data_IF_177725479382
#
_entry.id   IF_177725479382
#
_cell.length_a   1.000
_cell.length_b   1.000
_cell.length_c   1.000
_cell.angle_alpha   90.00
_cell.angle_beta   90.00
_cell.angle_gamma   90.00
#
_symmetry.space_group_name_H-M   'P 1'
#
loop_
_entity.id
_entity.type
_entity.pdbx_description
1 polymer ?
#
# COMPACT_ATOMS: atom_id res chain seq x y z
N UNK A 1 11.71 -2.74 16.26
CA UNK A 1 11.02 -1.46 15.29
C UNK A 1 10.10 -2.15 14.42
N UNK A 2 8.98 -1.56 14.17
CA UNK A 2 7.79 -2.38 13.31
C UNK A 2 8.31 -3.16 11.79
N UNK A 3 7.85 -4.10 11.64
CA UNK A 3 8.33 -4.27 10.31
C UNK A 3 6.89 -4.14 9.33
N UNK A 4 7.57 -3.54 7.88
CA UNK A 4 6.35 -3.44 7.16
C UNK A 4 5.39 -4.64 6.75
N UNK A 5 4.36 -4.00 7.01
CA UNK A 5 3.02 -5.37 7.01
C UNK A 5 1.93 -4.46 6.19
N UNK A 6 0.88 -5.67 5.27
CA UNK A 6 -0.31 -5.82 4.56
C UNK A 6 -1.18 -6.52 5.47
N UNK A 7 -1.92 -5.64 6.26
CA UNK A 7 -3.44 -6.07 6.64
C UNK A 7 -4.94 -6.17 5.31
N UNK A 8 -5.28 -7.41 5.10
CA UNK A 8 -6.25 -7.34 3.65
C UNK A 8 -7.41 -7.68 5.05
N UNK A 9 -7.99 -6.38 4.55
CA UNK A 9 -9.38 -6.07 5.84
C UNK A 9 -10.28 -6.47 4.64
N UNK A 10 -10.76 -6.65 3.01
CA UNK A 10 -11.44 -6.92 2.19
C UNK A 10 -10.37 -7.48 1.33
N UNK A 11 -10.81 -9.06 0.20
CA UNK A 11 -10.19 -8.84 -0.79
C UNK A 11 -10.95 -9.97 -1.92
N UNK A 12 -12.61 -9.65 -1.81
CA UNK A 12 -13.51 -10.11 -2.39
C UNK A 12 -13.93 -9.03 -3.43
N UNK A 13 -14.34 -9.58 -4.65
CA UNK A 13 -14.42 -8.57 -5.99
C UNK A 13 -16.39 -8.01 -6.09
N UNK A 14 -16.56 -7.24 -6.58
CA UNK A 14 -17.79 -7.03 -7.20
C UNK A 14 -18.49 -6.57 -5.92
N UNK A 15 -18.69 -7.70 -5.08
CA UNK A 15 -20.57 -8.23 -3.90
C UNK A 15 -19.45 -8.52 -2.37
N UNK A 16 -19.61 -8.52 -1.63
CA UNK A 16 -19.42 -8.96 -0.19
C UNK A 16 -20.11 -10.46 -0.73
N UNK A 17 -19.04 -10.70 0.11
CA UNK A 17 -19.60 -12.53 0.44
C UNK A 17 -20.13 -12.96 1.87
N UNK A 18 -20.11 -14.12 2.56
CA UNK A 18 -19.92 -14.43 3.61
C UNK A 18 -18.74 -14.53 4.07
N UNK A 19 -17.79 -14.91 3.11
CA UNK A 19 -16.61 -15.24 3.14
C UNK A 19 -15.12 -13.64 3.03
N UNK A 20 -15.78 -13.18 2.47
CA UNK A 20 -14.66 -12.04 1.56
C UNK A 20 -15.55 -10.98 1.78
N UNK A 21 -14.71 -9.89 2.15
CA UNK A 21 -15.29 -8.37 2.32
C UNK A 21 -14.74 -7.66 1.12
N UNK A 22 -15.50 -6.42 0.29
CA UNK A 22 -14.95 -5.60 -1.21
C UNK A 22 -13.52 -5.33 -0.45
N UNK A 23 -13.10 -5.10 -1.75
CA UNK A 23 -11.40 -4.42 -1.95
C UNK A 23 -11.40 -3.40 -0.30
N UNK A 24 -10.40 -3.63 0.55
CA UNK A 24 -9.76 -3.01 1.34
C UNK A 24 -8.55 -3.47 2.41
N UNK A 25 -7.49 -2.79 1.93
CA UNK A 25 -6.17 -3.08 2.81
C UNK A 25 -5.62 -2.09 3.17
N UNK A 26 -4.71 -2.49 4.90
CA UNK A 26 -4.23 -1.40 5.39
C UNK A 26 -2.86 -1.71 5.58
N UNK A 27 -2.14 -0.96 4.92
CA UNK A 27 -0.67 -1.13 4.48
C UNK A 27 0.21 -0.33 6.28
N UNK A 28 0.68 -0.65 7.15
CA UNK A 28 1.71 -0.33 7.07
C UNK A 28 3.08 0.05 7.58
N UNK A 29 3.79 1.10 7.28
CA UNK A 29 5.11 1.16 6.53
C UNK A 29 5.33 2.53 7.29
N UNK A 30 6.82 2.22 8.27
CA UNK A 30 7.13 3.11 8.79
C UNK A 30 6.65 3.45 10.15
N UNK A 31 5.66 3.03 10.72
CA UNK A 31 5.19 3.36 11.86
C UNK A 31 3.78 4.33 11.31
N UNK A 32 3.10 4.25 9.70
CA UNK A 32 2.35 5.20 9.55
C UNK A 32 1.34 4.01 8.85
N UNK A 33 0.15 4.56 8.86
CA UNK A 33 -0.71 3.35 8.27
C UNK A 33 -1.03 4.15 7.10
N UNK A 34 -1.81 3.29 6.10
CA UNK A 34 -1.94 3.63 4.72
C UNK A 34 -3.31 2.60 4.70
N UNK A 35 -4.92 3.03 4.27
CA UNK A 35 -5.42 2.18 3.70
C UNK A 35 -5.44 2.62 2.44
N UNK A 36 -5.66 1.33 1.98
CA UNK A 36 -5.77 1.24 0.14
C UNK A 36 -7.07 0.39 0.16
N UNK A 37 -8.05 1.19 -0.61
CA UNK A 37 -9.68 1.07 -0.71
C UNK A 37 -10.49 1.02 -0.11
N UNK A 38 -11.39 1.18 -0.08
CA UNK A 38 -12.37 1.72 1.15
C UNK A 38 -13.66 0.79 0.59
N UNK A 39 -14.12 -0.55 0.39
CA UNK A 39 -14.92 -0.75 0.09
C UNK A 39 -15.73 -0.88 1.26
N UNK A 40 -17.44 -1.62 1.14
CA UNK A 40 -18.55 -1.47 2.15
C UNK A 40 -17.82 -2.48 3.42
N UNK A 41 -18.40 -1.96 4.96
CA UNK A 41 -17.92 -2.47 5.64
C UNK A 41 -16.27 -2.70 6.10
N UNK A 42 -15.69 -1.55 5.53
CA UNK A 42 -14.34 -1.37 6.01
C UNK A 42 -14.17 -1.18 7.51
N UNK A 43 -15.18 -0.24 8.13
CA UNK A 43 -15.24 0.20 9.53
C UNK A 43 -15.27 -1.18 9.89
N UNK A 44 -16.05 -1.95 9.89
CA UNK A 44 -16.00 -2.88 10.99
C UNK A 44 -15.26 -3.71 11.16
N UNK A 45 -14.20 -4.10 9.41
CA UNK A 45 -13.10 -4.85 9.46
C UNK A 45 -11.84 -4.19 10.78
N UNK A 46 -11.73 -3.10 10.82
CA UNK A 46 -10.91 -2.17 11.22
C UNK A 46 -10.93 -2.58 12.40
N UNK A 47 -12.31 -2.74 13.11
CA UNK A 47 -12.94 -2.48 14.55
C UNK A 47 -12.57 -4.14 15.11
N UNK A 48 -12.67 -4.77 14.01
CA UNK A 48 -12.22 -6.34 14.15
C UNK A 48 -10.66 -6.64 14.47
N UNK A 49 -9.91 -5.82 13.96
CA UNK A 49 -8.28 -5.85 13.90
C UNK A 49 -8.03 -5.00 14.79
N UNK A 50 -8.43 -4.09 15.42
CA UNK A 50 -8.53 -3.39 16.62
C UNK A 50 -7.29 -1.92 16.33
N UNK A 51 -7.79 -1.64 14.88
CA UNK A 51 -6.72 -0.14 14.08
C UNK A 51 -7.35 0.94 14.68
N UNK A 52 -6.84 1.45 15.15
CA UNK A 52 -7.13 3.06 16.29
C UNK A 52 -7.43 4.13 14.78
N UNK A 53 -8.12 4.41 14.94
CA UNK A 53 -9.07 5.50 13.65
C UNK A 53 -7.80 6.76 13.48
N UNK A 54 -7.28 7.06 14.83
CA UNK A 54 -6.45 8.20 15.02
C UNK A 54 -5.11 8.24 14.33
N UNK A 55 -4.55 6.87 13.83
CA UNK A 55 -3.60 6.03 13.04
C UNK A 55 -3.56 6.56 11.97
N UNK A 56 -4.80 6.73 11.19
CA UNK A 56 -4.64 6.53 9.73
C UNK A 56 -5.03 8.03 9.40
N UNK A 57 -3.86 8.09 8.59
CA UNK A 57 -4.19 9.96 8.08
C UNK A 57 -4.47 10.01 6.55
N UNK A 58 -4.35 9.01 5.90
CA UNK A 58 -4.32 8.62 4.41
C UNK A 58 -4.84 7.35 3.61
N UNK A 59 -6.04 7.69 2.88
CA UNK A 59 -6.70 6.92 2.15
C UNK A 59 -6.55 6.75 0.95
N UNK A 60 -5.91 6.00 0.32
CA UNK A 60 -5.78 5.86 -1.67
C UNK A 60 -7.38 4.73 -2.45
N UNK A 61 -7.90 5.72 -2.86
CA UNK A 61 -8.48 5.06 -3.81
C UNK A 61 -8.01 4.57 -5.44
N UNK A 62 -8.18 2.75 -5.65
CA UNK A 62 -7.96 3.09 -7.22
C UNK A 62 -8.98 3.39 -8.31
N UNK A 63 -9.85 3.26 -7.79
CA UNK A 63 -10.98 3.51 -8.65
C UNK A 63 -12.23 3.86 -7.92
N UNK A 64 -13.53 3.96 -8.70
CA UNK A 64 -14.76 4.50 -8.20
C UNK A 64 -15.61 3.43 -8.38
N UNK A 65 -14.91 2.16 -8.41
CA UNK A 65 -16.69 1.14 -8.45
C UNK A 65 -16.89 1.25 -7.04
N UNK A 66 -17.89 0.64 -6.36
CA UNK A 66 -18.78 0.71 -5.24
C UNK A 66 -18.03 -0.38 -4.33
N UNK A 67 -17.40 -1.02 -4.72
CA UNK A 67 -16.61 -2.23 -3.85
C UNK A 67 -15.09 -2.00 -3.86
N UNK A 68 -14.85 -0.66 -4.06
CA UNK A 68 -13.57 0.08 -3.78
C UNK A 68 -14.01 1.28 -2.82
N UNK A 69 -15.03 2.17 -2.50
CA UNK A 69 -15.62 3.24 -2.05
C UNK A 69 -16.28 3.55 -1.24
N UNK A 70 -17.31 2.54 -1.76
CA UNK A 70 -18.48 2.66 -0.73
C UNK A 70 -18.63 2.66 0.39
N UNK A 71 -17.74 2.09 0.96
CA UNK A 71 -17.22 2.19 2.83
C UNK A 71 -16.83 3.70 3.36
N UNK A 72 -16.76 4.36 1.99
CA UNK A 72 -15.83 6.06 3.00
C UNK A 72 -16.65 6.46 3.45
N UNK A 73 -18.15 6.93 3.29
CA UNK A 73 -19.30 7.33 4.10
C UNK A 73 -19.41 6.79 5.61
N UNK A 74 -19.41 5.51 5.77
CA UNK A 74 -19.22 4.58 7.13
C UNK A 74 -18.28 5.13 8.03
N UNK A 75 -16.94 4.76 7.17
CA UNK A 75 -15.96 4.82 7.97
C UNK A 75 -15.44 6.70 8.48
N UNK A 76 -15.82 7.54 7.81
CA UNK A 76 -15.49 8.78 8.08
C UNK A 76 -16.75 8.95 9.37
N UNK A 77 -18.05 8.84 9.08
CA UNK A 77 -19.26 8.97 10.11
C UNK A 77 -18.52 8.54 11.41
N UNK A 78 -18.18 7.23 11.34
CA UNK A 78 -17.63 6.61 12.64
C UNK A 78 -16.12 6.68 13.46
N UNK A 79 -15.29 7.88 12.14
CA UNK A 79 -14.03 8.70 12.67
C UNK A 79 -14.84 9.80 13.64
N UNK A 80 -15.66 10.76 13.16
CA UNK A 80 -16.77 11.41 14.01
C UNK A 80 -16.87 11.26 14.75
N UNK A 81 -17.81 9.77 15.28
CA UNK A 81 -18.38 9.46 16.23
C UNK A 81 -17.31 8.98 17.73
N UNK A 82 -15.86 8.25 16.99
CA UNK A 82 -14.79 8.79 18.00
C UNK A 82 -13.71 9.51 17.96
N UNK A 83 -14.41 10.75 17.80
CA UNK A 83 -14.34 11.91 18.07
C UNK A 83 -12.34 11.73 17.60
N UNK A 84 -12.27 11.94 16.20
CA UNK A 84 -11.25 11.94 15.87
C UNK A 84 -10.75 13.80 15.23
N UNK A 85 -9.88 14.29 15.56
CA UNK A 85 -9.39 15.64 15.30
C UNK A 85 -8.13 15.71 14.63
N UNK A 86 -7.61 14.61 13.77
CA UNK A 86 -6.35 14.65 13.23
C UNK A 86 -6.88 14.40 11.71
N UNK A 87 -6.79 15.93 10.89
CA UNK A 87 -7.28 15.46 9.13
C UNK A 87 -6.96 14.08 9.00
N UNK A 88 -8.13 13.89 7.67
CA UNK A 88 -7.60 12.95 7.05
C UNK A 88 -7.72 12.92 5.53
N UNK A 89 -6.83 12.70 4.28
CA UNK A 89 -6.44 12.93 3.50
C UNK A 89 -6.81 11.69 3.10
N UNK A 90 -7.73 12.12 1.19
CA UNK A 90 -8.18 10.96 0.82
C UNK A 90 -7.80 11.08 -0.43
N UNK A 91 -6.61 10.57 -1.11
CA UNK A 91 -5.96 10.39 -2.39
C UNK A 91 -6.99 9.79 -3.67
N UNK A 92 -7.51 10.53 -4.36
CA UNK A 92 -8.41 9.40 -5.29
C UNK A 92 -8.30 10.73 -6.92
N UNK A 93 -9.30 9.92 -7.97
CA UNK A 93 -10.00 10.68 -9.09
C UNK A 93 -10.75 12.00 -8.50
N UNK A 94 -10.98 12.84 -9.24
CA UNK A 94 -11.45 14.19 -9.23
C UNK A 94 -13.19 14.05 -8.47
N UNK A 95 -13.43 13.03 -9.38
CA UNK A 95 -15.07 12.67 -9.47
C UNK A 95 -15.64 12.27 -7.75
N UNK A 96 -14.26 11.61 -7.10
CA UNK A 96 -14.99 11.46 -5.37
C UNK A 96 -15.03 12.25 -4.48
N UNK A 97 -14.15 13.61 -4.94
CA UNK A 97 -14.98 14.69 -3.96
C UNK A 97 -16.28 15.04 -4.24
N UNK A 98 -16.63 15.34 -5.51
CA UNK A 98 -17.67 16.01 -6.16
C UNK A 98 -18.81 15.19 -5.37
N UNK A 99 -18.89 13.30 -5.20
CA UNK A 99 -19.80 12.77 -4.75
C UNK A 99 -19.74 12.64 -3.64
N UNK A 100 -18.97 12.51 -2.92
CA UNK A 100 -18.50 12.55 -1.28
C UNK A 100 -18.84 13.83 -0.63
N UNK A 101 -18.44 14.71 -1.00
CA UNK A 101 -18.14 16.35 -0.48
C UNK A 101 -20.02 16.66 0.19
N UNK A 102 -20.85 16.49 -0.77
CA UNK A 102 -22.57 16.94 -0.50
C UNK A 102 -23.19 16.02 0.44
N UNK A 103 -22.70 14.68 0.41
CA UNK A 103 -22.68 13.51 1.44
C UNK A 103 -22.40 13.98 3.19
N UNK A 104 -21.07 14.34 2.63
CA UNK A 104 -20.47 14.63 3.85
C UNK A 104 -20.94 15.75 4.77
N UNK A 105 -21.25 17.08 3.69
CA UNK A 105 -22.21 18.09 4.47
C UNK A 105 -23.35 17.87 5.01
N UNK A 106 -23.95 16.74 4.55
CA UNK A 106 -25.57 16.60 4.63
C UNK A 106 -25.52 15.47 6.01
N UNK A 107 -24.46 14.40 5.90
CA UNK A 107 -24.82 13.44 7.09
C UNK A 107 -23.63 13.41 8.10
N UNK A 108 -22.71 14.41 7.99
CA UNK A 108 -21.49 14.44 8.72
C UNK A 108 -21.18 16.16 8.85
N UNK A 109 -21.73 16.77 9.17
CA UNK A 109 -21.84 18.36 9.27
C UNK A 109 -21.00 19.06 10.43
N UNK A 110 -20.98 18.11 11.22
CA UNK A 110 -20.19 18.39 12.53
C UNK A 110 -18.49 17.37 13.01
N UNK A 111 -18.13 17.57 12.24
CA UNK A 111 -16.75 16.43 12.24
C UNK A 111 -16.00 17.64 12.73
N UNK A 112 -15.38 16.78 13.79
CA UNK A 112 -13.89 17.71 14.83
C UNK A 112 -12.81 17.65 13.61
N UNK A 113 -12.90 17.40 12.65
CA UNK A 113 -11.31 17.07 11.58
C UNK A 113 -12.14 17.54 10.00
N UNK A 114 -10.72 18.24 9.48
CA UNK A 114 -10.77 17.88 8.61
C UNK A 114 -10.91 16.90 7.58
N UNK A 115 -11.72 16.60 6.03
CA UNK A 115 -11.55 15.49 5.17
C UNK A 115 -10.83 16.43 3.69
N UNK A 116 -9.93 16.29 3.53
CA UNK A 116 -8.88 16.62 2.61
C UNK A 116 -8.89 15.70 1.28
N UNK A 117 -9.34 16.36 0.37
CA UNK A 117 -9.26 15.10 -1.21
C UNK A 117 -7.91 15.91 -1.94
N UNK A 118 -7.26 14.97 -2.29
CA UNK A 118 -5.84 14.70 -3.94
C UNK A 118 -6.12 14.23 -4.58
N UNK A 119 -6.76 15.25 -5.61
CA UNK A 119 -6.65 14.47 -7.29
C UNK A 119 -5.45 13.83 -7.31
N UNK A 120 -5.71 12.26 -8.22
CA UNK A 120 -4.63 11.28 -8.95
C UNK A 120 -5.01 11.68 -10.08
N UNK A 121 -3.92 11.46 -10.90
CA UNK A 121 -4.17 11.38 -12.29
C UNK A 121 -4.02 9.98 -12.35
N UNK A 122 -4.92 9.27 -12.70
CA UNK A 122 -5.10 7.79 -13.19
C UNK A 122 -4.22 7.21 -14.30
N UNK A 123 -3.75 8.26 -15.33
CA UNK A 123 -2.93 7.42 -16.58
C UNK A 123 -1.63 7.72 -16.42
N UNK A 124 -1.07 8.23 -15.12
CA UNK A 124 0.32 8.69 -15.15
C UNK A 124 0.62 7.86 -14.01
N UNK A 125 1.69 7.44 -14.69
CA UNK A 125 2.92 7.05 -13.11
C UNK A 125 3.56 8.79 -13.02
N UNK A 126 3.08 9.26 -11.21
CA UNK A 126 3.77 10.04 -10.63
C UNK A 126 3.76 10.07 -9.25
N UNK A 127 4.06 10.84 -8.64
CA UNK A 127 4.48 11.39 -7.13
C UNK A 127 3.10 11.68 -6.47
N UNK A 128 2.50 11.14 -5.89
CA UNK A 128 1.13 11.43 -5.24
C UNK A 128 0.90 11.81 -3.44
N UNK A 129 1.74 11.27 -3.21
CA UNK A 129 2.58 12.32 -1.71
C UNK A 129 3.73 11.49 -1.34
N UNK A 130 4.67 12.56 -0.65
CA UNK A 130 5.70 12.29 0.12
C UNK A 130 5.95 12.73 1.35
N UNK A 131 6.30 12.06 2.55
CA UNK A 131 7.24 13.03 3.39
C UNK A 131 8.53 12.67 3.33
N UNK A 132 9.00 12.61 5.46
CA UNK A 132 10.40 11.72 5.54
C UNK A 132 10.80 10.64 5.27
N UNK A 133 9.56 9.89 5.37
CA UNK A 133 10.12 8.40 5.55
C UNK A 133 9.40 7.60 3.98
N UNK A 134 8.29 8.11 3.76
CA UNK A 134 7.76 7.46 2.54
C UNK A 134 7.33 8.14 1.05
N UNK A 135 7.46 7.47 0.28
CA UNK A 135 6.95 7.98 -1.00
C UNK A 135 5.98 7.40 -1.20
N UNK A 136 4.61 7.86 -2.35
CA UNK A 136 3.72 6.99 -3.21
C UNK A 136 3.74 7.42 -3.98
N UNK A 137 3.42 6.54 -5.46
CA UNK A 137 3.60 7.04 -6.64
C UNK A 137 2.30 6.16 -6.91
N UNK A 138 1.71 6.95 -7.89
CA UNK A 138 0.62 5.67 -8.96
C UNK A 138 0.82 5.34 -10.16
N UNK A 139 -0.09 4.02 -9.86
CA UNK A 139 0.66 2.71 -11.40
C UNK A 139 -0.16 2.77 -11.94
N UNK A 140 -0.44 3.61 -13.48
CA UNK A 140 -1.06 3.20 -14.43
C UNK A 140 -1.92 2.02 -14.74
N UNK A 141 -3.48 1.34 -14.61
CA UNK A 141 -3.81 0.63 -14.69
C UNK A 141 -4.70 -0.02 -15.92
N UNK A 142 -4.82 -1.17 -16.58
CA UNK A 142 -6.21 -1.32 -17.51
C UNK A 142 -7.43 -1.86 -16.79
N UNK A 143 -8.11 -0.83 -16.66
CA UNK A 143 -9.65 -1.22 -16.47
C UNK A 143 -10.65 -0.44 -17.45
N UNK A 144 -11.57 -0.54 -17.25
CA UNK A 144 -12.58 -0.61 -17.94
C UNK A 144 -13.58 1.37 -17.28
N UNK A 145 -12.81 1.79 -16.33
CA UNK A 145 -13.19 2.94 -15.51
C UNK A 145 -11.74 3.40 -15.51
N UNK A 146 -11.30 4.85 -15.39
CA UNK A 146 -10.10 5.41 -14.98
C UNK A 146 -9.52 4.80 -13.40
N UNK A 147 -8.36 3.69 -13.50
CA UNK A 147 -8.34 3.03 -12.63
C UNK A 147 -6.23 3.43 -12.23
N UNK A 148 -6.06 2.91 -11.13
CA UNK A 148 -4.76 3.13 -11.06
C UNK A 148 -4.40 2.26 -9.47
N UNK A 149 -2.66 1.53 -9.67
CA UNK A 149 -2.31 1.05 -8.73
C UNK A 149 -1.78 2.17 -7.97
N UNK A 150 -0.85 1.52 -6.67
CA UNK A 150 0.05 2.42 -6.11
C UNK A 150 1.49 1.95 -5.68
N UNK A 151 2.64 2.30 -5.60
CA UNK A 151 3.75 1.70 -5.73
C UNK A 151 4.30 2.41 -3.97
N UNK A 152 4.50 2.02 -2.73
CA UNK A 152 4.90 2.94 -1.72
C UNK A 152 6.36 2.24 -1.94
N UNK A 153 7.03 3.20 -1.48
CA UNK A 153 8.66 2.96 -1.19
C UNK A 153 8.65 3.67 -0.24
N UNK A 154 9.68 2.62 0.96
CA UNK A 154 10.35 3.59 2.18
C UNK A 154 11.59 4.04 1.49
N UNK A 155 11.69 5.48 1.85
CA UNK A 155 13.41 6.59 1.89
C UNK A 155 14.25 5.89 2.87
N UNK A 156 15.51 5.59 2.22
CA UNK A 156 16.35 5.53 2.59
C UNK A 156 16.76 6.13 4.11
N UNK A 157 17.47 5.16 5.22
CA UNK A 157 17.19 5.68 6.57
C UNK A 157 18.48 6.08 6.47
N UNK A 158 19.09 7.25 7.27
CA UNK A 158 20.47 7.47 7.73
C UNK A 158 21.13 6.00 8.65
N UNK A 159 22.26 6.40 8.28
CA UNK A 159 23.13 5.12 8.98
C UNK A 159 23.12 4.92 10.46
N UNK A 160 23.18 3.95 11.02
CA UNK A 160 23.26 4.02 12.31
C UNK A 160 24.83 4.46 13.03
N UNK A 161 24.91 5.61 13.93
CA UNK A 161 26.46 5.71 14.46
C UNK A 161 26.88 4.57 15.64
N UNK A 162 27.83 4.41 15.43
CA UNK A 162 28.56 3.59 16.90
C UNK A 162 29.10 4.27 17.99
N UNK A 163 28.12 3.91 19.06
CA UNK A 163 28.31 4.63 20.30
C UNK A 163 29.61 5.08 20.52
N UNK A 164 30.63 3.52 20.78
CA UNK A 164 31.46 3.01 20.78
C UNK A 164 32.45 4.31 20.34
N UNK A 165 32.17 4.08 19.22
CA UNK A 165 33.21 5.36 18.58
C UNK A 165 33.26 7.09 18.76
N UNK A 166 31.79 7.40 19.15
CA UNK A 166 31.74 8.90 19.19
C UNK A 166 32.46 8.96 21.02
N UNK A 167 32.63 8.37 21.67
CA UNK A 167 33.79 8.46 22.80
C UNK A 167 34.89 8.09 22.47
N UNK A 168 35.37 6.99 21.45
CA UNK A 168 36.54 6.87 21.27
C UNK A 168 37.26 7.83 20.60
N UNK A 169 36.49 8.18 19.63
CA UNK A 169 37.19 9.46 18.48
C UNK A 169 36.70 10.82 19.11
N UNK A 170 36.18 11.30 20.14
CA UNK A 170 35.80 12.62 20.13
C UNK A 170 35.01 13.18 19.85
N UNK A 171 34.11 12.54 18.73
CA UNK A 171 33.19 13.13 18.13
C UNK A 171 32.11 14.20 18.19
N UNK A 172 32.36 15.49 17.99
CA UNK A 172 31.20 16.79 18.26
C UNK A 172 29.87 15.75 18.14
N UNK A 173 28.78 16.11 18.84
CA UNK A 173 27.21 16.00 18.96
C UNK A 173 27.04 16.71 17.35
N UNK A 174 27.24 17.59 16.54
CA UNK A 174 27.14 18.28 15.95
C UNK A 174 27.77 17.85 14.57
N UNK A 175 28.48 16.84 14.57
CA UNK A 175 29.11 15.62 13.16
C UNK A 175 28.10 14.91 13.10
N UNK A 176 27.46 14.22 14.13
CA UNK A 176 26.79 13.45 14.06
C UNK A 176 25.68 13.38 12.90
N UNK A 177 24.82 14.05 12.74
CA UNK A 177 23.97 13.71 11.67
C UNK A 177 25.11 13.88 10.07
N UNK A 178 25.60 14.40 9.77
CA UNK A 178 26.96 14.25 8.65
C UNK A 178 27.55 13.05 8.75
N UNK A 179 27.81 12.49 9.89
CA UNK A 179 28.05 10.64 9.84
C UNK A 179 27.13 9.94 9.11
N UNK A 180 26.13 10.10 10.17
CA UNK A 180 25.27 9.12 9.56
C UNK A 180 24.71 9.26 8.39
N UNK A 181 24.65 10.04 7.66
CA UNK A 181 24.12 10.34 5.96
C UNK A 181 25.92 10.08 5.13
N UNK A 182 26.89 9.74 5.80
CA UNK A 182 28.05 8.46 5.00
C UNK A 182 29.34 9.81 5.08
N UNK A 183 29.24 10.80 5.79
CA UNK A 183 30.53 11.64 5.79
C UNK A 183 31.51 11.06 6.46
N UNK A 184 33.06 10.91 6.00
CA UNK A 184 33.80 10.76 7.14
C UNK A 184 33.90 11.65 8.15
N UNK A 185 34.60 11.20 9.24
CA UNK A 185 35.47 12.35 10.08
C UNK A 185 36.54 12.53 9.95
N UNK A 186 36.88 13.79 10.26
CA UNK A 186 38.25 14.40 10.37
C UNK A 186 38.38 14.83 11.92
N UNK A 187 39.33 14.32 12.72
CA UNK A 187 39.88 14.50 13.83
C UNK A 187 40.86 16.02 14.06
N UNK A 188 40.89 16.79 15.33
CA UNK A 188 41.57 18.36 15.17
C UNK A 188 43.12 18.21 14.53
N UNK A 189 43.96 16.67 14.58
CA UNK A 189 45.15 16.41 13.88
C UNK A 189 44.94 16.11 12.73
N UNK A 190 43.35 16.30 12.30
CA UNK A 190 43.60 16.07 10.52
C UNK A 190 43.71 14.57 10.05
N UNK A 191 43.59 13.21 11.12
CA UNK A 191 43.37 12.27 10.56
C UNK A 191 42.05 12.11 10.25
N UNK A 192 41.78 11.36 9.25
CA UNK A 192 40.70 11.08 8.78
C UNK A 192 40.33 9.35 9.03
N UNK A 193 38.69 9.12 9.86
CA UNK A 193 38.30 8.10 10.13
C UNK A 193 36.87 7.61 9.30
N UNK A 194 37.20 6.77 8.46
CA UNK A 194 36.55 6.58 7.42
C UNK A 194 35.00 6.24 7.75
N UNK A 195 34.13 6.53 7.72
CA UNK A 195 32.41 6.23 7.49
C UNK A 195 32.26 5.05 8.44
N UNK A 196 32.45 3.69 7.78
CA UNK A 196 32.44 2.33 7.74
C UNK A 196 32.62 2.01 8.94
N UNK A 197 33.85 2.26 9.94
CA UNK A 197 34.22 2.47 10.97
C UNK A 197 33.11 2.97 12.13
N UNK A 198 33.02 3.94 11.61
CA UNK A 198 31.84 5.04 12.20
C UNK A 198 30.61 4.25 12.79
N UNK A 199 30.18 3.87 11.62
CA UNK A 199 28.74 3.56 11.35
C UNK A 199 28.69 1.98 10.82
N UNK A 200 27.09 1.72 11.13
CA UNK A 200 26.35 0.45 10.48
C UNK A 200 25.60 0.58 9.54
N UNK A 201 25.53 0.16 8.37
CA UNK A 201 24.30 0.29 7.60
C UNK A 201 22.67 0.59 7.76
N UNK A 202 21.80 1.09 8.10
CA UNK A 202 20.58 0.87 7.88
C UNK A 202 19.90 -0.05 7.62
N UNK A 203 18.50 -0.62 7.91
CA UNK A 203 17.48 -1.55 6.91
C UNK A 203 17.35 -1.16 5.51
N UNK A 204 17.68 -2.00 4.67
CA UNK A 204 17.17 -1.71 3.19
C UNK A 204 15.47 -1.63 3.23
N UNK A 205 15.49 -0.14 2.29
CA UNK A 205 14.05 0.57 2.59
C UNK A 205 13.15 -1.13 1.95
N UNK A 206 12.14 -0.92 2.24
CA UNK A 206 10.88 -1.51 1.84
C UNK A 206 10.11 -0.93 0.63
N UNK A 207 9.70 -1.65 -0.57
CA UNK A 207 8.68 -1.33 -1.46
C UNK A 207 7.59 -2.32 -1.54
N UNK A 208 6.72 -1.80 -1.70
CA UNK A 208 5.00 -2.57 -1.95
C UNK A 208 4.83 -1.52 -3.10
N UNK A 209 4.07 -2.91 -3.92
CA UNK A 209 2.57 -2.41 -4.85
C UNK A 209 1.55 -3.17 -4.81
N UNK A 210 0.68 -2.32 -4.92
CA UNK A 210 -0.92 -2.45 -4.99
C UNK A 210 -1.64 -2.31 -6.63
N UNK A 211 -1.78 -3.81 -7.24
CA UNK A 211 -2.34 -3.50 -8.93
C UNK A 211 -3.93 -4.50 -8.74
N UNK A 212 -4.84 -3.92 -8.20
CA UNK A 212 -5.95 -4.44 -8.36
C UNK A 212 -6.69 -3.85 -9.59
N UNK A 213 -7.99 -4.39 -9.80
CA UNK A 213 -8.79 -3.98 -11.38
C UNK A 213 -8.14 -3.92 -12.63
N UNK A 214 -7.03 -5.07 -13.27
CA UNK A 214 -6.73 -4.83 -14.26
C UNK A 214 -6.53 -5.54 -15.19
N UNK A 215 -6.88 -5.51 -16.30
CA UNK A 215 -6.81 -6.53 -17.40
C UNK A 215 -4.75 -6.73 -17.44
N UNK A 216 -4.52 -7.96 -17.97
CA UNK A 216 -2.98 -8.25 -17.84
C UNK A 216 -2.97 -7.11 -18.59
N UNK A 217 -1.62 -6.38 -18.30
CA UNK A 217 -0.73 -5.37 -18.43
C UNK A 217 0.74 -5.58 -17.96
N UNK A 218 1.48 -5.51 -19.06
CA UNK A 218 2.85 -5.36 -19.03
C UNK A 218 3.60 -4.21 -18.70
N UNK A 219 2.92 -2.87 -19.00
CA UNK A 219 3.04 -1.77 -18.94
C UNK A 219 3.60 -1.50 -17.60
N UNK A 220 2.87 -2.11 -16.34
CA UNK A 220 3.60 -2.11 -15.00
C UNK A 220 4.43 -2.59 -14.40
N UNK A 221 5.10 -3.86 -15.53
CA UNK A 221 6.40 -4.33 -15.34
C UNK A 221 7.51 -3.59 -15.04
N UNK A 222 8.25 -2.68 -15.29
CA UNK A 222 9.13 -1.50 -15.00
C UNK A 222 8.96 -0.82 -14.12
N UNK A 223 8.06 -0.43 -13.80
CA UNK A 223 7.40 0.27 -12.47
C UNK A 223 7.54 -0.37 -11.14
N UNK A 224 6.44 -1.80 -11.13
CA UNK A 224 6.98 -2.82 -10.07
C UNK A 224 8.55 -3.55 -10.12
N UNK A 225 9.21 -3.39 -10.86
CA UNK A 225 10.25 -3.99 -10.79
C UNK A 225 11.46 -4.25 -9.42
N UNK A 226 11.20 -5.57 -8.75
CA UNK A 226 12.27 -5.77 -7.76
C UNK A 226 11.46 -5.32 -6.07
N UNK A 227 9.89 -5.09 -6.20
CA UNK A 227 9.34 -4.87 -4.86
C UNK A 227 9.55 -5.93 -4.23
N UNK A 228 9.28 -6.03 -2.78
CA UNK A 228 9.47 -7.06 -1.89
C UNK A 228 8.09 -7.54 -1.94
N UNK A 229 7.08 -6.59 -2.13
CA UNK A 229 5.87 -7.58 -2.04
C UNK A 229 4.83 -6.75 -3.38
N UNK A 230 4.32 -7.58 -3.99
CA UNK A 230 3.04 -7.29 -4.93
C UNK A 230 1.40 -7.74 -4.58
N UNK A 231 1.08 -6.73 -3.91
CA UNK A 231 -0.44 -7.29 -4.41
C UNK A 231 -1.09 -7.38 -5.93
N UNK A 232 -1.98 -8.02 -6.57
CA UNK A 232 -2.08 -8.08 -7.45
C UNK A 232 -3.67 -8.68 -7.86
N UNK A 233 -4.63 -8.18 -8.56
CA UNK A 233 -5.81 -9.03 -8.86
C UNK A 233 -5.56 -10.84 -9.31
N UNK A 234 -6.62 -11.67 -8.73
CA UNK A 234 -6.47 -12.86 -9.60
C UNK A 234 -7.90 -12.76 -9.56
N UNK A 235 -9.10 -12.27 -10.20
CA UNK A 235 -10.30 -12.63 -10.27
C UNK A 235 -11.11 -13.43 -10.80
N UNK A 236 -10.21 -14.32 -11.71
CA UNK A 236 -10.23 -15.48 -12.48
C UNK A 236 -9.16 -16.32 -12.42
N UNK A 237 -9.61 -17.57 -13.11
CA UNK A 237 -8.40 -18.68 -13.01
C UNK A 237 -8.41 -18.63 -14.75
N UNK A 238 -7.56 -19.10 -15.27
CA UNK A 238 -7.17 -19.37 -16.62
C UNK A 238 -8.55 -19.81 -17.34
N UNK A 239 -8.68 -21.07 -17.27
CA UNK A 239 -10.80 -21.34 -18.12
C UNK A 239 -11.30 -19.90 -18.24
N UNK A 240 -11.35 -19.10 -17.32
CA UNK A 240 -12.19 -17.74 -17.51
C UNK A 240 -11.72 -16.94 -18.10
N UNK A 241 -10.55 -17.03 -19.40
CA UNK A 241 -9.52 -15.65 -19.32
C UNK A 241 -10.44 -15.26 -20.59
N UNK A 242 -11.27 -15.87 -21.33
CA UNK A 242 -12.12 -14.76 -22.41
C UNK A 242 -12.93 -13.56 -21.14
N UNK A 243 -13.51 -14.25 -19.98
CA UNK A 243 -14.46 -13.54 -19.21
C UNK A 243 -13.47 -12.58 -18.36
N UNK A 244 -11.97 -12.95 -18.35
CA UNK A 244 -11.09 -11.92 -17.59
C UNK A 244 -10.90 -10.79 -18.43
N UNK A 245 -11.31 -11.07 -19.60
CA UNK A 245 -10.54 -10.04 -20.66
C UNK A 245 -11.64 -9.27 -21.47
N UNK A 246 -12.68 -9.46 -21.15
CA UNK A 246 -14.05 -8.68 -21.44
C UNK A 246 -14.59 -8.07 -20.16
N UNK A 247 -14.01 -8.90 -18.99
CA UNK A 247 -13.94 -7.35 -17.67
C UNK A 247 -12.92 -6.62 -17.36
N UNK A 248 -12.27 -6.71 -18.14
CA UNK A 248 -11.02 -5.96 -17.71
C UNK A 248 -10.08 -6.34 -16.54
N UNK A 249 -10.46 -8.06 -16.17
CA UNK A 249 -9.47 -8.28 -15.15
C UNK A 249 -8.47 -9.18 -15.70
N UNK A 250 -7.72 -9.61 -14.65
CA UNK A 250 -6.60 -10.79 -14.60
C UNK A 250 -7.05 -12.08 -14.19
N UNK A 251 -6.56 -13.21 -14.36
CA UNK A 251 -6.28 -14.65 -14.06
C UNK A 251 -5.29 -14.82 -12.91
N UNK A 252 -5.12 -15.71 -12.06
CA UNK A 252 -4.80 -16.19 -11.20
C UNK A 252 -2.92 -16.35 -11.90
N UNK A 253 -3.39 -16.98 -13.07
CA UNK A 253 -1.54 -17.41 -14.19
C UNK A 253 -1.66 -16.26 -14.41
N UNK A 254 -1.95 -14.83 -14.66
CA UNK A 254 -1.35 -13.69 -15.44
C UNK A 254 -0.46 -13.04 -14.28
N UNK A 255 -1.34 -13.23 -13.28
CA UNK A 255 -0.80 -12.19 -11.76
C UNK A 255 0.63 -12.90 -11.31
N UNK A 256 0.55 -14.39 -11.68
CA UNK A 256 1.72 -15.60 -11.59
C UNK A 256 2.78 -14.26 -12.63
N UNK A 257 2.58 -14.37 -13.66
CA UNK A 257 3.36 -14.08 -15.09
C UNK A 257 4.10 -12.71 -14.90
N UNK A 258 2.92 -11.63 -14.42
CA UNK A 258 3.35 -10.19 -14.11
C UNK A 258 4.80 -10.33 -13.10
N UNK A 259 4.01 -10.81 -11.87
CA UNK A 259 5.34 -11.28 -10.68
C UNK A 259 6.30 -11.92 -11.19
N UNK A 260 6.30 -12.97 -11.85
CA UNK A 260 7.96 -13.39 -12.35
C UNK A 260 8.84 -12.24 -13.38
N UNK A 261 7.80 -11.73 -14.51
CA UNK A 261 8.36 -10.71 -15.09
C UNK A 261 9.11 -9.49 -14.81
N UNK A 262 8.50 -8.81 -13.17
CA UNK A 262 8.88 -7.33 -12.43
C UNK A 262 9.82 -8.44 -11.52
N UNK A 263 10.20 -9.56 -11.59
CA UNK A 263 11.26 -10.02 -10.10
C UNK A 263 10.85 -9.90 -9.02
N UNK A 264 9.81 -9.49 -8.82
CA UNK A 264 9.14 -9.33 -7.15
C UNK A 264 9.58 -10.55 -6.21
N UNK A 265 10.01 -9.75 -5.00
CA UNK A 265 9.98 -10.72 -4.14
C UNK A 265 8.76 -11.83 -3.54
N UNK A 266 7.73 -11.31 -3.44
CA UNK A 266 6.72 -12.23 -3.12
C UNK A 266 5.21 -11.63 -3.61
N UNK A 267 4.61 -12.34 -4.22
CA UNK A 267 2.81 -12.22 -4.86
C UNK A 267 2.02 -12.49 -3.47
N UNK A 268 1.42 -11.57 -3.05
CA UNK A 268 0.05 -11.57 -2.43
C UNK A 268 -1.69 -11.76 -3.70
N UNK A 269 -2.14 -13.01 -3.97
CA UNK A 269 -3.03 -12.34 -4.81
C UNK A 269 -4.79 -12.47 -4.05
N UNK A 270 -5.36 -11.26 -4.61
CA UNK A 270 -6.66 -11.40 -3.90
C UNK A 270 -7.67 -10.63 -5.08
N UNK A 271 -8.82 -9.80 -4.55
CA UNK A 271 -9.77 -9.76 -5.88
C UNK A 271 -10.67 -11.00 -5.88
N UNK A 272 -11.35 -11.31 -5.30
CA UNK A 272 -11.89 -12.62 -5.59
C UNK A 272 -13.32 -12.74 -6.27
N UNK A 273 -13.40 -13.21 -7.64
CA UNK A 273 -14.89 -13.37 -7.92
C UNK A 273 -15.68 -14.05 -7.10
N UNK A 274 -16.81 -13.96 -6.71
CA UNK A 274 -17.65 -15.03 -5.49
C UNK A 274 -18.44 -15.88 -6.33
N UNK A 275 -17.83 -16.80 -7.23
CA UNK A 275 -17.58 -17.15 -7.94
C UNK A 275 -16.42 -19.14 -7.42
N UNK A 276 -16.19 -18.75 -6.85
CA UNK A 276 -14.79 -19.35 -6.42
C UNK A 276 -15.08 -19.31 -4.99
N UNK A 277 -16.05 -20.30 -4.34
CA UNK A 277 -15.85 -20.93 -2.95
C UNK A 277 -14.74 -22.04 -2.01
N UNK A 278 -13.73 -21.93 -2.86
CA UNK A 278 -12.45 -21.90 -2.62
C UNK A 278 -11.34 -21.57 -3.52
N UNK A 279 -10.65 -20.78 -3.05
CA UNK A 279 -9.45 -19.97 -3.52
C UNK A 279 -8.10 -21.06 -3.77
N UNK A 280 -8.06 -21.78 -3.27
CA UNK A 280 -7.00 -22.62 -3.28
C UNK A 280 -6.06 -23.16 -4.90
N UNK A 281 -7.37 -23.57 -5.62
CA UNK A 281 -7.07 -23.20 -7.52
C UNK A 281 -6.42 -22.38 -7.71
N UNK A 282 -6.72 -21.66 -7.35
CA UNK A 282 -6.78 -19.45 -7.87
C UNK A 282 -4.99 -20.05 -7.37
N UNK A 283 -4.43 -20.24 -6.18
CA UNK A 283 -3.30 -20.30 -5.47
C UNK A 283 -2.59 -20.93 -6.18
N UNK A 284 -2.89 -22.27 -6.79
CA UNK A 284 -2.41 -23.35 -7.50
C UNK A 284 -1.69 -22.72 -8.83
N UNK A 285 -2.71 -22.22 -9.55
CA UNK A 285 -2.53 -21.50 -10.57
C UNK A 285 -1.07 -20.53 -10.67
N UNK A 286 -1.62 -19.42 -10.15
CA UNK A 286 -0.51 -18.93 -9.51
C UNK A 286 0.90 -19.12 -9.66
N UNK A 287 0.92 -20.22 -8.23
CA UNK A 287 2.06 -20.83 -7.88
C UNK A 287 2.90 -21.71 -8.99
N UNK A 288 2.34 -22.21 -10.09
CA UNK A 288 2.99 -23.04 -10.69
C UNK A 288 3.54 -21.83 -12.15
N UNK A 289 3.45 -20.68 -11.77
CA UNK A 289 4.44 -19.78 -12.48
C UNK A 289 4.93 -19.21 -11.28
N UNK A 290 4.80 -18.53 -10.56
CA UNK A 290 5.84 -17.61 -9.47
C UNK A 290 5.39 -18.60 -8.17
N UNK A 291 6.28 -19.22 -7.65
CA UNK A 291 6.67 -20.19 -6.30
C UNK A 291 5.93 -19.31 -5.08
N UNK A 292 6.61 -17.79 -5.24
CA UNK A 292 6.33 -17.37 -3.95
C UNK A 292 5.38 -16.34 -3.54
N UNK A 293 4.32 -17.24 -3.94
CA UNK A 293 3.08 -16.44 -3.74
C UNK A 293 2.17 -17.03 -2.62
N UNK A 294 1.30 -16.56 -1.92
CA UNK A 294 0.12 -16.65 -1.24
C UNK A 294 -0.97 -15.84 -1.64
N UNK A 295 -1.84 -16.46 -0.83
CA UNK A 295 -3.55 -15.71 -1.29
C UNK A 295 -3.78 -14.55 -0.34
N UNK A 296 -4.16 -13.72 -0.20
CA UNK A 296 -5.11 -12.70 0.60
C UNK A 296 -6.49 -13.37 1.00
N UNK A 297 -5.89 -13.08 2.50
CA UNK A 297 -7.15 -13.82 3.33
C UNK A 297 -7.63 -12.67 4.40
N UNK A 298 -9.12 -12.40 4.24
CA UNK A 298 -9.76 -11.27 5.17
C UNK A 298 -9.36 -11.52 6.22
N UNK A 299 -8.81 -10.60 7.44
CA UNK A 299 -8.55 -10.28 8.37
C UNK A 299 -6.90 -10.95 9.13
N UNK A 300 -6.22 -11.23 7.73
CA UNK A 300 -4.82 -11.63 8.06
C UNK A 300 -3.67 -10.72 7.31
N UNK A 301 -2.73 -10.43 8.09
CA UNK A 301 -1.73 -9.49 8.12
C UNK A 301 0.20 -10.61 7.37
N UNK A 302 0.03 -9.99 6.73
CA UNK A 302 1.36 -10.74 5.83
C UNK A 302 2.40 -9.38 5.95
N UNK A 303 3.50 -9.84 6.37
CA UNK A 303 4.90 -9.18 6.57
C UNK A 303 5.46 -9.03 5.07
N UNK A 304 6.31 -7.90 5.12
CA UNK A 304 6.80 -7.08 2.98
C UNK A 304 8.04 -7.23 3.40
#
# INVERSE_FOLDING_TARGET
MQKASLTILGCGSAMPTRKNFPSSQLLEIRDKQFLIDCGEGTQIRMCQMGVKANRLGHIFISHLHGDHCFGLMGLISTFGMLNRTAELHIHAQADLEKILKPQLQYFCNDLSFNVIFHTINTRKHELIYEDRSVQVFSIPLKHRVPCCGFLFEEKQRDRHIIREMIDFYGIPTFRIPRIKQGEDFITDEGEVIPNGILTTPSETPKRFAYCSDTAYYEKIIPIIEGVDCLYHEATFMEDEKIRSKQTEHSTARQAGEIALKAGVKKLIIGHYSARYTNQTDLLNEAKAVFENTVLGEDLTTYEI
#
